data_IF_409844844474
#
_entry.id   IF_409844844474
#
_cell.length_a   1.000
_cell.length_b   1.000
_cell.length_c   1.000
_cell.angle_alpha   90.00
_cell.angle_beta   90.00
_cell.angle_gamma   90.00
#
_symmetry.space_group_name_H-M   'P 1'
#
loop_
_entity.id
_entity.type
_entity.pdbx_description
1 polymer ?
#
# COMPACT_ATOMS: atom_id res chain seq x y z
N UNK A 1 13.82 -3.77 38.22
CA UNK A 1 14.08 -3.30 36.39
C UNK A 1 12.73 -3.25 36.13
N UNK A 2 11.80 -3.72 35.85
CA UNK A 2 10.15 -2.82 35.37
C UNK A 2 9.96 -1.30 36.02
N UNK A 3 10.45 -1.09 37.12
CA UNK A 3 10.08 -0.10 38.11
C UNK A 3 10.63 1.17 37.39
N UNK A 4 11.73 1.25 36.56
CA UNK A 4 12.39 2.35 36.11
C UNK A 4 12.45 2.57 34.57
N UNK A 5 11.33 2.11 34.17
CA UNK A 5 10.94 2.18 32.04
C UNK A 5 9.19 1.89 32.20
N UNK A 6 8.45 2.09 33.02
CA UNK A 6 6.93 1.90 32.94
C UNK A 6 6.52 0.67 32.04
N UNK A 7 7.60 -0.51 32.17
CA UNK A 7 7.11 -1.00 30.78
C UNK A 7 7.17 -2.78 32.00
N UNK A 8 5.87 -3.28 31.66
CA UNK A 8 5.86 -4.72 32.58
C UNK A 8 6.86 -5.66 31.81
N UNK A 9 7.46 -6.55 32.72
CA UNK A 9 8.62 -7.45 33.31
C UNK A 9 8.96 -8.59 31.82
N UNK A 10 7.74 -8.68 30.87
CA UNK A 10 7.77 -9.42 29.88
C UNK A 10 8.27 -8.33 28.66
N UNK A 11 7.95 -7.40 28.28
CA UNK A 11 8.60 -6.30 27.56
C UNK A 11 9.66 -6.48 27.64
N UNK A 12 10.04 -5.90 29.15
CA UNK A 12 11.91 -5.98 29.12
C UNK A 12 12.68 -7.14 29.00
N UNK A 13 12.18 -8.18 28.88
CA UNK A 13 12.59 -9.39 28.77
C UNK A 13 12.28 -9.84 27.24
N UNK A 14 11.96 -9.51 26.71
CA UNK A 14 11.64 -9.81 25.26
C UNK A 14 12.71 -8.65 24.27
N UNK A 15 13.31 -8.05 25.06
CA UNK A 15 13.80 -6.69 24.55
C UNK A 15 15.55 -7.20 25.04
N UNK A 16 15.84 -7.62 26.23
CA UNK A 16 16.78 -8.33 26.64
C UNK A 16 17.52 -9.41 25.39
N UNK A 17 16.11 -10.39 25.31
CA UNK A 17 16.35 -11.38 24.83
C UNK A 17 16.84 -11.30 23.21
N UNK A 18 15.81 -9.99 22.49
CA UNK A 18 16.15 -9.76 21.30
C UNK A 18 16.14 -7.73 20.94
N UNK A 19 17.31 -7.33 20.87
CA UNK A 19 17.41 -6.18 20.81
C UNK A 19 17.09 -5.58 19.78
N UNK A 20 17.17 -5.98 18.59
CA UNK A 20 16.84 -6.19 16.88
C UNK A 20 15.11 -5.57 17.34
N UNK A 21 14.71 -4.88 16.11
CA UNK A 21 13.36 -4.39 15.69
C UNK A 21 12.94 -5.88 15.17
N UNK A 22 11.68 -6.15 15.04
CA UNK A 22 11.56 -7.52 14.00
C UNK A 22 10.56 -6.80 12.79
N UNK A 23 11.18 -7.00 11.69
CA UNK A 23 10.69 -6.47 10.77
C UNK A 23 8.60 -6.38 10.34
N UNK A 24 8.58 -5.54 10.10
CA UNK A 24 6.92 -5.59 9.72
C UNK A 24 6.85 -6.48 8.27
N UNK A 25 5.72 -7.48 8.72
CA UNK A 25 5.19 -8.23 7.75
C UNK A 25 4.85 -7.62 6.55
N UNK A 26 4.79 -8.33 5.45
CA UNK A 26 3.60 -8.16 4.48
C UNK A 26 2.26 -7.81 4.59
N UNK A 27 1.62 -7.06 4.33
CA UNK A 27 0.06 -6.78 4.31
C UNK A 27 -0.49 -7.46 2.61
N UNK A 28 -1.54 -8.43 2.99
CA UNK A 28 -2.24 -8.72 1.73
C UNK A 28 -2.87 -6.80 1.24
N UNK A 29 -2.92 -6.71 -0.12
CA UNK A 29 -3.56 -5.35 -0.82
C UNK A 29 -4.89 -6.33 -1.39
N UNK A 30 -6.00 -5.09 -1.56
CA UNK A 30 -7.23 -5.20 -1.59
C UNK A 30 -7.28 -4.91 -3.10
N UNK A 31 -6.18 -5.11 -3.88
CA UNK A 31 -6.19 -5.31 -5.23
C UNK A 31 -5.13 -5.94 -5.83
N UNK A 32 -4.97 -7.00 -7.18
CA UNK A 32 -3.93 -7.23 -7.71
C UNK A 32 -3.01 -6.03 -8.82
N UNK A 33 -2.07 -5.84 -8.45
CA UNK A 33 -1.00 -4.39 -9.00
C UNK A 33 -0.96 -4.95 -10.75
N UNK A 34 -0.83 -6.18 -10.71
CA UNK A 34 -0.51 -6.90 -12.03
C UNK A 34 -1.96 -6.50 -13.19
N UNK A 35 -3.33 -6.85 -12.50
CA UNK A 35 -4.47 -6.99 -13.11
C UNK A 35 -4.78 -5.59 -13.30
N UNK A 36 -4.25 -4.42 -12.14
CA UNK A 36 -3.89 -2.66 -12.74
C UNK A 36 -3.70 -2.28 -13.86
N UNK A 37 -2.29 -3.33 -13.80
CA UNK A 37 -1.40 -2.40 -14.85
C UNK A 37 -1.79 -2.78 -16.42
N UNK A 38 -2.26 -3.75 -16.63
CA UNK A 38 -3.17 -4.39 -17.91
C UNK A 38 -3.96 -3.62 -18.02
N UNK A 39 -4.81 -3.14 -16.89
CA UNK A 39 -6.35 -2.26 -17.51
C UNK A 39 -5.58 -0.67 -17.58
N UNK A 40 -4.69 -0.29 -16.94
CA UNK A 40 -4.00 0.91 -17.38
C UNK A 40 -3.16 0.51 -18.81
N UNK A 41 -2.72 -0.11 -19.27
CA UNK A 41 -2.19 -0.10 -20.85
C UNK A 41 -3.81 -0.44 -21.49
N UNK A 42 -4.91 -1.16 -21.47
CA UNK A 42 -5.57 -1.55 -22.75
C UNK A 42 -6.81 0.32 -21.97
N UNK A 43 -7.03 0.48 -20.85
CA UNK A 43 -7.63 1.80 -21.09
C UNK A 43 -6.75 3.19 -19.97
N UNK A 44 -5.90 3.59 -20.88
CA UNK A 44 -5.27 4.65 -20.27
C UNK A 44 -6.05 5.98 -20.06
N UNK A 45 -6.80 6.18 -20.88
CA UNK A 45 -7.78 7.13 -20.47
C UNK A 45 -9.03 7.34 -19.54
N UNK A 46 -9.46 5.97 -18.72
CA UNK A 46 -10.02 5.46 -18.10
C UNK A 46 -9.85 6.34 -16.51
N UNK A 47 -10.92 6.53 -16.09
CA UNK A 47 -11.30 6.87 -14.66
C UNK A 47 -11.44 6.42 -13.67
N UNK A 48 -10.85 6.57 -12.27
CA UNK A 48 -10.61 5.58 -11.06
C UNK A 48 -11.77 4.60 -10.98
N UNK A 49 -13.35 5.62 -11.19
CA UNK A 49 -14.35 4.84 -10.77
C UNK A 49 -15.12 3.61 -11.87
N UNK A 50 -14.25 4.02 -13.20
CA UNK A 50 -14.68 2.73 -13.90
C UNK A 50 -13.44 1.84 -14.07
N UNK A 51 -12.64 1.80 -13.47
CA UNK A 51 -11.18 0.84 -13.67
C UNK A 51 -11.97 -0.22 -12.40
N UNK A 52 -12.35 1.09 -11.48
CA UNK A 52 -12.85 0.03 -9.79
C UNK A 52 -13.54 -0.70 -10.33
N UNK A 53 -14.50 -0.19 -11.08
CA UNK A 53 -15.99 -1.11 -11.67
C UNK A 53 -15.70 -2.71 -12.52
N UNK A 54 -14.23 -2.29 -13.53
CA UNK A 54 -13.71 -3.43 -14.15
C UNK A 54 -13.33 -4.48 -12.90
N UNK A 55 -12.34 -3.95 -12.19
CA UNK A 55 -11.77 -4.57 -11.32
C UNK A 55 -12.47 -5.38 -9.86
N UNK A 56 -13.71 -4.87 -9.55
CA UNK A 56 -14.36 -5.17 -8.75
C UNK A 56 -14.17 -4.95 -6.96
N UNK A 57 -13.79 -3.56 -7.28
CA UNK A 57 -13.29 -2.56 -5.80
C UNK A 57 -13.71 -1.54 -5.73
N UNK A 58 -13.33 -0.58 -4.48
CA UNK A 58 -13.52 0.62 -4.68
C UNK A 58 -12.63 1.41 -5.07
N UNK A 59 -13.29 2.92 -5.49
CA UNK A 59 -12.65 3.91 -6.23
C UNK A 59 -11.42 3.96 -5.63
N UNK A 60 -10.98 4.24 -4.25
CA UNK A 60 -10.36 4.86 -3.17
C UNK A 60 -9.44 3.68 -3.48
N UNK A 61 -9.59 2.18 -3.45
CA UNK A 61 -8.37 1.03 -3.35
C UNK A 61 -7.71 1.87 -4.89
N UNK A 62 -8.36 1.84 -6.15
CA UNK A 62 -7.34 2.13 -7.26
C UNK A 62 -6.96 3.80 -7.17
N UNK A 63 -7.49 4.85 -6.86
CA UNK A 63 -6.93 5.81 -6.44
C UNK A 63 -5.61 5.74 -5.85
N UNK A 64 -5.38 5.07 -4.91
CA UNK A 64 -4.23 4.81 -4.39
C UNK A 64 -3.15 3.65 -4.74
N UNK A 65 -3.93 2.53 -5.26
CA UNK A 65 -2.98 1.98 -5.94
C UNK A 65 -2.57 2.91 -7.17
N UNK A 66 -3.02 3.43 -8.08
CA UNK A 66 -2.30 4.43 -9.00
C UNK A 66 -1.65 5.44 -8.48
N UNK A 67 -1.67 6.36 -7.34
CA UNK A 67 -0.75 7.01 -6.96
C UNK A 67 1.15 6.23 -6.07
N UNK A 68 0.59 4.65 -6.38
CA UNK A 68 1.94 4.13 -5.95
C UNK A 68 2.26 3.61 -6.70
N UNK A 69 1.50 3.79 -8.30
CA UNK A 69 2.25 2.94 -9.25
C UNK A 69 3.05 4.66 -9.64
N UNK A 70 2.88 5.19 -9.54
CA UNK A 70 3.74 6.87 -9.99
C UNK A 70 2.97 7.50 -10.80
N UNK A 71 1.41 7.08 -11.32
CA UNK A 71 0.57 7.53 -12.70
C UNK A 71 -0.19 8.63 -12.32
N UNK A 72 -0.53 8.68 -11.40
CA UNK A 72 -1.19 10.40 -10.82
C UNK A 72 0.11 11.00 -9.78
N UNK A 73 0.33 12.28 -10.50
CA UNK A 73 0.93 13.25 -9.41
C UNK A 73 -0.16 14.65 -9.60
N UNK A 74 -0.16 14.83 -8.49
CA UNK A 74 -1.16 16.08 -8.29
C UNK A 74 -2.49 16.17 -8.58
N UNK A 75 -3.18 17.79 -9.00
CA UNK A 75 -4.33 17.41 -9.58
C UNK A 75 -4.04 17.22 -11.19
N UNK A 76 -3.49 16.81 -11.59
CA UNK A 76 -3.11 16.42 -13.14
C UNK A 76 -2.87 14.86 -13.47
N UNK A 77 -3.92 14.34 -14.22
CA UNK A 77 -3.54 12.93 -14.53
C UNK A 77 -2.73 13.34 -15.50
N UNK A 78 -1.05 12.74 -15.02
CA UNK A 78 -0.08 12.96 -15.84
C UNK A 78 -0.05 11.06 -16.50
N UNK A 79 -0.48 11.24 -17.55
CA UNK A 79 -0.47 10.11 -18.82
C UNK A 79 0.80 10.07 -19.08
N UNK A 80 1.88 9.85 -18.11
CA UNK A 80 3.23 9.63 -18.69
C UNK A 80 3.31 8.03 -18.91
N UNK A 81 3.04 7.80 -20.45
CA UNK A 81 3.17 6.74 -21.24
C UNK A 81 4.71 6.54 -21.14
N UNK A 82 5.18 5.80 -19.65
CA UNK A 82 6.49 4.60 -20.43
C UNK A 82 6.05 3.36 -18.49
N UNK A 83 5.57 2.57 -19.07
CA UNK A 83 4.88 1.52 -18.81
C UNK A 83 5.35 0.49 -19.98
#
# INVERSE_FOLDING_TARGET
MAARFDAGVARVTRWIKNIHRKPQGFRRRKIDLEALRQDILDYPGAYPFERAKRLGVTQNVIFLALRKLGVYKGSDTVLQYNI
#
